data_IF_022672353942
#
_entry.id   IF_022672353942
#
_cell.length_a   1.000
_cell.length_b   1.000
_cell.length_c   1.000
_cell.angle_alpha   90.00
_cell.angle_beta   90.00
_cell.angle_gamma   90.00
#
_symmetry.space_group_name_H-M   'P 1'
#
loop_
_entity.id
_entity.type
_entity.pdbx_description
1 polymer ?
#
# COMPACT_ATOMS: atom_id res chain seq x y z
N UNK A 1 -19.16 2.29 -12.50
CA UNK A 1 -18.81 2.14 -11.41
C UNK A 1 -20.04 1.68 -10.59
N UNK A 2 -20.97 2.46 -10.47
CA UNK A 2 -21.87 2.37 -9.31
C UNK A 2 -22.89 1.10 -9.55
N UNK A 3 -23.33 0.57 -10.85
CA UNK A 3 -24.10 -0.19 -11.42
C UNK A 3 -23.13 -1.27 -10.72
N UNK A 4 -22.11 -1.58 -10.54
CA UNK A 4 -21.31 -2.72 -10.34
C UNK A 4 -21.45 -3.20 -8.72
N UNK A 5 -21.21 -2.21 -8.12
CA UNK A 5 -21.27 -1.59 -6.77
C UNK A 5 -22.37 -2.23 -6.14
N UNK A 6 -23.56 -1.55 -6.68
CA UNK A 6 -24.90 -2.05 -6.62
C UNK A 6 -25.12 -3.01 -6.69
N UNK A 7 -24.61 -4.03 -7.50
CA UNK A 7 -24.69 -5.65 -7.86
C UNK A 7 -24.14 -6.30 -6.56
N UNK A 8 -22.88 -5.57 -6.35
CA UNK A 8 -22.30 -6.69 -4.87
C UNK A 8 -22.89 -6.21 -3.75
N UNK A 9 -23.57 -4.65 -3.72
CA UNK A 9 -23.91 -4.51 -2.72
C UNK A 9 -25.82 -5.76 -2.38
N UNK A 10 -26.58 -5.77 -3.55
CA UNK A 10 -27.57 -6.89 -3.65
C UNK A 10 -27.09 -7.99 -3.19
N UNK A 11 -26.09 -8.26 -3.77
CA UNK A 11 -25.39 -9.87 -3.55
C UNK A 11 -25.06 -9.82 -1.87
N UNK A 12 -24.20 -8.88 -1.43
CA UNK A 12 -23.82 -9.23 0.06
C UNK A 12 -25.21 -9.59 1.37
N UNK A 13 -26.27 -8.85 0.77
CA UNK A 13 -27.88 -9.18 1.17
C UNK A 13 -28.05 -10.30 1.10
N UNK A 14 -27.58 -11.21 -0.36
CA UNK A 14 -28.88 -12.46 0.08
C UNK A 14 -27.72 -13.63 0.19
N UNK A 15 -26.49 -13.38 -0.08
CA UNK A 15 -25.70 -14.20 0.18
C UNK A 15 -25.80 -15.09 1.16
N UNK A 16 -25.81 -16.67 1.20
CA UNK A 16 -26.54 -17.79 1.87
C UNK A 16 -24.97 -17.99 3.21
N UNK A 17 -23.96 -18.29 2.06
CA UNK A 17 -22.94 -19.51 2.14
C UNK A 17 -21.91 -18.55 2.15
N UNK A 18 -20.29 -18.91 2.41
CA UNK A 18 -19.04 -18.52 2.08
C UNK A 18 -18.42 -19.97 1.18
N UNK A 19 -18.02 -19.95 -0.01
CA UNK A 19 -16.57 -21.56 -0.32
C UNK A 19 -15.99 -21.03 0.36
N UNK A 20 -15.53 -21.54 1.44
CA UNK A 20 -13.67 -21.49 1.83
C UNK A 20 -13.03 -23.05 1.52
N UNK A 21 -11.69 -22.27 1.19
CA UNK A 21 -11.18 -23.74 0.98
C UNK A 21 -10.06 -23.55 2.57
N UNK A 22 -11.12 -24.44 3.31
CA UNK A 22 -10.25 -24.69 4.95
C UNK A 22 -8.93 -25.52 4.87
N UNK A 23 -8.90 -26.34 3.54
CA UNK A 23 -7.05 -27.41 3.72
C UNK A 23 -6.28 -26.54 3.10
N UNK A 24 -6.50 -25.00 2.56
CA UNK A 24 -5.26 -24.16 1.81
C UNK A 24 -4.50 -23.85 2.85
N UNK A 25 -3.18 -24.05 2.86
CA UNK A 25 -2.30 -23.75 3.33
C UNK A 25 -2.13 -22.27 3.48
N UNK A 26 -1.38 -21.47 4.90
CA UNK A 26 -1.78 -20.14 5.07
C UNK A 26 -0.30 -19.58 3.75
N UNK A 27 -0.25 -18.47 2.93
CA UNK A 27 0.52 -17.87 2.79
C UNK A 27 1.51 -17.04 3.32
N UNK A 28 2.68 -17.09 3.10
CA UNK A 28 3.48 -16.20 4.07
C UNK A 28 3.26 -14.70 3.51
N UNK A 29 2.76 -13.60 3.76
CA UNK A 29 2.50 -12.31 2.84
C UNK A 29 3.49 -11.76 3.43
N UNK A 30 4.44 -11.78 4.40
CA UNK A 30 5.75 -10.94 4.59
C UNK A 30 7.10 -11.21 3.56
N UNK A 31 6.71 -12.18 2.85
CA UNK A 31 7.96 -12.62 2.09
C UNK A 31 7.93 -12.18 0.41
N UNK A 32 8.03 -11.89 -0.73
CA UNK A 32 8.08 -11.39 -1.42
C UNK A 32 8.34 -13.06 -2.32
N UNK A 33 7.21 -13.21 -3.64
CA UNK A 33 7.48 -14.62 -4.05
C UNK A 33 5.99 -15.07 -4.61
N UNK A 34 6.27 -16.08 -5.11
CA UNK A 34 4.75 -16.62 -5.62
C UNK A 34 4.69 -18.36 -5.26
N UNK A 35 3.78 -18.20 -4.63
CA UNK A 35 3.33 -19.89 -3.81
C UNK A 35 2.01 -20.28 -4.92
N UNK A 36 2.52 -21.58 -5.43
CA UNK A 36 1.52 -22.44 -6.09
C UNK A 36 0.47 -22.96 -5.28
N UNK A 37 -0.16 -23.26 -6.22
CA UNK A 37 -1.51 -24.08 -5.03
C UNK A 37 -2.47 -24.96 -6.19
N UNK A 38 -3.21 -26.58 -5.41
CA UNK A 38 -4.21 -27.01 -6.52
C UNK A 38 -5.19 -26.41 -5.44
N UNK A 39 -6.26 -26.60 -6.28
CA UNK A 39 -7.86 -25.67 -6.07
C UNK A 39 -8.70 -27.16 -6.60
N UNK A 40 -10.10 -26.78 -5.91
CA UNK A 40 -10.72 -27.73 -6.81
C UNK A 40 -11.08 -26.91 -8.65
N UNK A 41 -11.08 -26.22 -8.84
CA UNK A 41 -11.20 -25.80 -10.48
C UNK A 41 -9.88 -25.52 -10.81
N UNK A 42 -8.74 -26.38 -10.22
CA UNK A 42 -7.22 -26.43 -10.47
C UNK A 42 -5.78 -25.72 -10.05
N UNK A 43 -5.20 -25.44 -10.77
CA UNK A 43 -3.83 -24.69 -10.12
C UNK A 43 -4.35 -23.26 -10.10
N UNK A 44 -3.86 -22.94 -9.50
CA UNK A 44 -3.86 -20.83 -8.89
C UNK A 44 -2.41 -20.81 -8.36
N UNK A 45 -2.07 -19.03 -8.10
CA UNK A 45 -1.08 -18.91 -7.72
C UNK A 45 -1.29 -17.59 -6.92
N UNK A 46 -0.39 -17.34 -5.74
CA UNK A 46 -0.42 -16.12 -4.88
C UNK A 46 0.76 -15.92 -5.16
N UNK A 47 0.84 -14.23 -5.38
CA UNK A 47 1.78 -13.31 -5.46
C UNK A 47 1.88 -12.60 -4.52
N UNK A 48 3.04 -12.50 -3.59
CA UNK A 48 3.16 -11.49 -2.84
C UNK A 48 4.45 -10.42 -3.13
N UNK A 49 3.86 -9.55 -3.34
CA UNK A 49 4.87 -8.65 -4.28
C UNK A 49 5.01 -6.86 -3.36
N UNK A 50 6.14 -6.44 -3.50
CA UNK A 50 6.17 -4.79 -3.39
C UNK A 50 4.91 -4.11 -3.61
N UNK A 51 4.12 -3.09 -2.66
CA UNK A 51 3.16 -3.08 -2.67
C UNK A 51 3.60 -1.15 -3.19
N UNK A 52 4.41 -1.19 -3.46
CA UNK A 52 5.12 0.74 -3.65
C UNK A 52 5.67 0.69 -4.88
N UNK A 53 5.96 -0.61 -5.36
CA UNK A 53 7.02 -0.62 -6.67
C UNK A 53 6.24 0.08 -7.63
N UNK A 54 5.04 -0.39 -8.13
CA UNK A 54 4.54 0.54 -9.17
C UNK A 54 3.99 1.53 -9.29
N UNK A 55 3.42 1.63 -7.70
CA UNK A 55 3.22 3.39 -7.79
C UNK A 55 4.56 4.01 -8.13
N UNK A 56 5.40 3.69 -6.97
CA UNK A 56 6.66 4.66 -7.51
C UNK A 56 6.72 5.04 -8.93
N UNK A 57 6.75 3.89 -9.77
CA UNK A 57 7.17 3.84 -11.26
C UNK A 57 5.96 4.64 -11.72
N UNK A 58 5.03 4.44 -11.81
CA UNK A 58 3.94 5.53 -12.12
C UNK A 58 4.20 6.73 -11.28
N UNK A 59 4.47 7.46 -10.53
CA UNK A 59 4.68 8.66 -9.81
C UNK A 59 5.84 9.36 -10.40
N UNK A 60 7.38 8.30 -11.09
CA UNK A 60 8.19 8.99 -11.75
C UNK A 60 7.53 9.20 -13.08
N UNK A 61 6.85 8.66 -13.77
CA UNK A 61 5.82 8.97 -14.71
C UNK A 61 4.58 10.47 -15.00
N UNK A 62 4.83 10.46 -13.85
CA UNK A 62 3.65 11.70 -13.79
C UNK A 62 4.50 13.14 -13.34
N UNK A 63 5.25 12.93 -12.55
CA UNK A 63 6.46 13.93 -11.58
C UNK A 63 7.49 13.66 -12.39
N UNK A 64 8.15 15.36 -12.52
CA UNK A 64 9.77 15.17 -12.84
C UNK A 64 10.52 15.31 -11.47
N UNK A 65 11.40 14.18 -10.63
CA UNK A 65 12.04 13.71 -9.82
C UNK A 65 12.95 14.25 -9.18
N UNK A 66 13.60 14.86 -10.62
CA UNK A 66 15.10 15.64 -10.69
C UNK A 66 14.97 17.13 -9.82
N UNK A 67 13.60 17.57 -10.70
CA UNK A 67 13.57 18.92 -10.83
C UNK A 67 12.86 18.84 -8.59
N UNK A 68 12.45 17.71 -8.44
CA UNK A 68 11.83 17.36 -6.46
C UNK A 68 13.15 17.19 -6.12
N UNK A 69 14.09 16.55 -5.99
CA UNK A 69 15.29 16.01 -5.77
C UNK A 69 16.20 17.29 -5.62
N UNK A 70 16.35 18.20 -6.31
CA UNK A 70 16.59 19.33 -6.17
C UNK A 70 16.51 20.38 -5.70
N UNK A 71 14.94 20.48 -4.95
CA UNK A 71 14.36 21.30 -4.14
C UNK A 71 14.65 20.50 -2.91
N UNK A 72 14.52 19.35 -2.64
CA UNK A 72 14.66 18.69 -0.98
C UNK A 72 16.30 18.85 -0.98
N UNK A 73 17.42 18.78 -1.90
CA UNK A 73 18.72 18.50 -1.80
C UNK A 73 19.23 20.62 -0.91
N UNK A 74 17.91 21.42 -1.33
CA UNK A 74 18.23 22.96 -0.85
C UNK A 74 18.10 23.08 0.58
N UNK A 75 19.31 23.57 1.12
CA UNK A 75 19.59 23.69 2.44
C UNK A 75 18.71 25.00 3.05
N UNK A 76 17.90 25.36 2.15
CA UNK A 76 16.97 26.75 2.58
C UNK A 76 15.24 26.02 2.21
N UNK A 77 14.93 24.76 2.18
CA UNK A 77 13.89 23.92 2.14
C UNK A 77 13.68 22.76 3.19
N UNK A 78 12.59 22.40 4.29
CA UNK A 78 12.39 21.93 4.78
C UNK A 78 10.75 21.35 4.69
N UNK A 79 10.58 20.09 5.00
CA UNK A 79 9.11 19.42 4.84
C UNK A 79 9.15 18.77 6.36
N UNK A 80 8.04 18.25 6.34
CA UNK A 80 7.46 17.31 7.65
C UNK A 80 6.22 16.74 6.73
N UNK A 81 6.01 15.54 7.17
CA UNK A 81 5.48 14.48 5.98
C UNK A 81 4.67 13.47 7.07
N UNK A 82 3.42 13.84 7.64
CA UNK A 82 2.85 13.06 8.47
C UNK A 82 1.62 11.55 7.82
N UNK A 83 2.34 10.94 8.11
CA UNK A 83 1.27 9.41 7.76
C UNK A 83 0.03 9.17 8.66
N UNK A 84 0.05 9.48 9.69
CA UNK A 84 -0.62 9.03 10.77
C UNK A 84 -0.83 7.68 11.75
N UNK A 85 0.30 7.03 11.19
CA UNK A 85 0.23 5.58 11.19
C UNK A 85 -0.11 4.24 10.05
N UNK A 86 -0.99 5.23 9.27
CA UNK A 86 -1.57 4.64 7.65
C UNK A 86 -0.70 3.88 6.91
N UNK A 87 -1.14 3.84 5.82
CA UNK A 87 -0.29 2.53 5.06
C UNK A 87 0.38 3.46 3.91
N UNK A 88 0.17 4.60 4.01
CA UNK A 88 0.99 6.13 2.90
C UNK A 88 2.20 6.37 3.52
N UNK A 89 2.59 5.76 4.87
CA UNK A 89 3.83 5.58 5.25
C UNK A 89 4.93 5.01 4.69
N UNK A 90 4.68 3.43 4.21
CA UNK A 90 5.33 3.00 3.10
C UNK A 90 5.41 3.26 2.19
N UNK A 91 4.73 4.13 1.19
CA UNK A 91 4.54 4.50 0.35
C UNK A 91 5.44 6.14 0.79
N UNK A 92 5.57 6.69 1.38
CA UNK A 92 5.99 8.15 1.07
C UNK A 92 7.50 7.58 1.75
N UNK A 93 8.31 6.73 2.93
CA UNK A 93 9.59 6.40 2.95
C UNK A 93 10.12 5.86 1.77
N UNK A 94 9.33 5.18 0.58
CA UNK A 94 10.03 4.93 -0.85
C UNK A 94 10.20 5.86 -1.94
N UNK A 95 8.90 6.85 -1.52
CA UNK A 95 9.36 8.24 -2.31
C UNK A 95 10.01 9.10 -2.15
N UNK A 96 9.93 9.56 -0.60
CA UNK A 96 10.83 10.95 -0.14
C UNK A 96 12.20 10.57 0.00
N UNK A 97 12.29 9.59 0.88
CA UNK A 97 13.84 9.02 1.30
C UNK A 97 14.51 8.49 0.49
N UNK A 98 14.02 6.83 -0.08
CA UNK A 98 14.90 6.60 -0.90
C UNK A 98 15.06 6.88 -1.71
N UNK A 99 13.77 7.00 -2.84
CA UNK A 99 13.67 8.18 -4.50
C UNK A 99 14.66 9.35 -4.55
N UNK A 100 13.69 10.04 -3.86
CA UNK A 100 13.99 11.70 -3.63
C UNK A 100 15.08 12.16 -2.70
N UNK A 101 15.71 11.70 -1.56
CA UNK A 101 16.79 11.66 -1.01
C UNK A 101 16.47 13.18 0.08
N UNK A 102 15.37 12.70 0.56
CA UNK A 102 14.97 13.47 2.23
C UNK A 102 15.62 13.02 3.25
N UNK A 103 15.09 13.05 4.03
CA UNK A 103 16.00 13.23 5.27
C UNK A 103 14.75 12.51 6.14
N UNK A 104 14.94 11.11 6.76
CA UNK A 104 14.01 10.68 7.52
C UNK A 104 13.50 10.91 8.27
N UNK A 105 14.36 11.72 9.36
CA UNK A 105 13.42 12.62 10.15
C UNK A 105 12.49 14.36 9.80
N UNK A 106 12.10 14.20 8.41
CA UNK A 106 11.56 14.44 7.56
C UNK A 106 9.63 13.48 7.56
N UNK A 107 9.89 12.05 7.94
CA UNK A 107 8.51 11.66 8.22
C UNK A 107 8.04 11.17 8.98
N UNK A 108 6.89 11.19 9.63
CA UNK A 108 6.27 11.17 10.70
C UNK A 108 5.55 10.24 10.92
N UNK A 109 5.46 9.55 11.72
CA UNK A 109 4.43 7.98 11.96
C UNK A 109 4.46 7.05 10.87
N UNK A 110 5.16 7.37 9.84
CA UNK A 110 5.06 6.64 8.67
C UNK A 110 5.28 4.74 8.79
N UNK A 111 5.06 4.17 9.49
CA UNK A 111 4.85 2.97 9.99
C UNK A 111 4.04 2.47 10.59
N UNK A 112 3.17 2.11 9.30
CA UNK A 112 1.98 1.37 9.56
C UNK A 112 1.45 0.79 10.74
N UNK A 113 -0.39 0.88 11.44
CA UNK A 113 -0.41 0.32 13.04
C UNK A 113 -1.72 -0.25 12.76
N UNK A 114 -1.84 -1.14 13.00
CA UNK A 114 -3.52 -1.64 12.89
C UNK A 114 -4.80 -0.75 13.86
N UNK A 115 -4.40 0.38 14.85
CA UNK A 115 -5.13 0.87 15.64
C UNK A 115 -4.26 2.59 15.10
N UNK A 116 -3.80 2.74 14.25
CA UNK A 116 -3.14 4.02 14.18
C UNK A 116 -2.51 4.60 15.16
N UNK A 117 -1.71 3.77 15.98
CA UNK A 117 -1.22 4.73 17.06
C UNK A 117 -2.78 5.35 18.38
N UNK A 118 -3.22 4.80 18.10
CA UNK A 118 -4.56 5.33 19.19
C UNK A 118 -5.43 6.45 18.25
N UNK A 119 -4.66 7.18 17.50
CA UNK A 119 -5.00 8.39 17.22
C UNK A 119 -6.39 8.09 16.18
N UNK A 120 -6.91 9.28 15.28
CA UNK A 120 -7.65 9.31 14.14
C UNK A 120 -6.56 9.16 12.89
N UNK A 121 -6.62 9.08 12.19
CA UNK A 121 -6.48 9.04 11.11
C UNK A 121 -7.03 9.88 9.56
N UNK A 122 -7.57 11.06 9.84
CA UNK A 122 -8.54 11.94 9.17
C UNK A 122 -7.61 13.08 9.22
N UNK A 123 -7.10 13.78 8.07
CA UNK A 123 -6.26 15.06 8.70
C UNK A 123 -7.54 16.38 8.23
N UNK A 124 -7.86 16.49 9.49
CA UNK A 124 -8.86 17.29 9.36
C UNK A 124 -8.78 18.37 10.68
#
# INVERSE_FOLDING_TARGET
PESITDKIYEITKTIKEYPIAEDLPSVDISAIGITSFEGPDGKFDVEVFDSADDYVKLMKTIFDFESIKKLLSSPKFTFCYDALHGVAGAYAHRIFVEELGAQESSLLNCVPKKDFGGGHPDPN
#
